data_IF_792806776050
#
_entry.id   IF_792806776050
#
_cell.length_a   1.000
_cell.length_b   1.000
_cell.length_c   1.000
_cell.angle_alpha   90.00
_cell.angle_beta   90.00
_cell.angle_gamma   90.00
#
_symmetry.space_group_name_H-M   'P 1'
#
loop_
_entity.id
_entity.type
_entity.pdbx_description
1 polymer ?
#
# COMPACT_ATOMS: atom_id res chain seq x y z
N UNK A 1 16.52 11.89 -9.35
CA UNK A 1 15.71 11.61 -9.27
C UNK A 1 14.49 11.79 -8.18
N UNK A 2 13.27 12.03 -8.60
CA UNK A 2 11.94 12.39 -8.00
C UNK A 2 11.47 11.32 -7.06
N UNK A 3 11.53 11.35 -5.41
CA UNK A 3 10.50 10.54 -4.72
C UNK A 3 9.24 10.60 -5.32
N UNK A 4 8.49 11.67 -5.96
CA UNK A 4 7.20 11.80 -5.93
C UNK A 4 6.92 11.07 -6.98
N UNK A 5 5.95 9.75 -6.66
CA UNK A 5 5.29 8.91 -7.53
C UNK A 5 3.57 8.58 -7.51
N UNK A 6 2.76 8.42 -8.10
CA UNK A 6 1.62 8.01 -8.14
C UNK A 6 1.00 7.97 -6.61
N UNK A 7 -0.09 8.18 -6.16
CA UNK A 7 -0.46 7.78 -4.21
C UNK A 7 -0.70 6.37 -4.97
N UNK A 8 -0.56 5.14 -4.20
CA UNK A 8 -0.11 4.17 -4.33
C UNK A 8 -1.67 3.49 -3.92
N UNK A 9 -3.01 4.41 -3.52
CA UNK A 9 -4.41 4.17 -3.23
C UNK A 9 -5.06 4.55 -4.82
N UNK A 10 -4.48 4.80 -5.65
CA UNK A 10 -4.88 4.66 -6.93
C UNK A 10 -4.78 3.42 -7.44
N UNK A 11 -3.97 2.30 -7.05
CA UNK A 11 -3.44 1.50 -7.09
C UNK A 11 -4.19 0.07 -6.80
N UNK A 12 -4.21 0.10 -5.24
CA UNK A 12 -5.07 -0.66 -4.30
C UNK A 12 -6.14 0.39 -3.80
N UNK A 13 -7.10 -0.24 -3.51
CA UNK A 13 -7.88 0.40 -2.49
C UNK A 13 -7.85 0.22 -1.25
N UNK A 14 -7.00 -0.77 -0.78
CA UNK A 14 -6.71 -1.37 0.51
C UNK A 14 -5.88 0.53 1.20
N UNK A 15 -5.28 0.78 0.83
CA UNK A 15 -4.40 2.26 1.29
C UNK A 15 -5.49 3.13 1.34
N UNK A 16 -6.26 3.29 0.47
CA UNK A 16 -7.34 4.51 0.63
C UNK A 16 -8.37 3.84 1.98
N UNK A 17 -8.92 2.88 2.05
CA UNK A 17 -9.53 1.66 3.22
C UNK A 17 -8.70 2.40 4.71
N UNK A 18 -7.39 1.84 4.42
CA UNK A 18 -6.65 2.18 5.79
C UNK A 18 -6.62 3.74 5.90
N UNK A 19 -6.31 4.45 5.14
CA UNK A 19 -6.37 6.03 5.60
C UNK A 19 -7.63 6.24 6.07
N UNK A 20 -8.46 5.91 5.54
CA UNK A 20 -9.98 6.06 6.09
C UNK A 20 -10.42 5.50 7.35
N UNK A 21 -10.29 4.49 7.95
CA UNK A 21 -9.84 3.93 8.74
C UNK A 21 -9.23 4.41 9.69
N UNK A 22 -8.04 4.17 9.70
CA UNK A 22 -7.34 5.39 10.30
C UNK A 22 -7.97 6.79 10.99
N UNK A 23 -8.28 7.51 10.12
CA UNK A 23 -8.69 8.52 10.56
C UNK A 23 -10.07 8.83 11.01
N UNK A 24 -10.99 7.97 11.29
CA UNK A 24 -12.58 7.75 11.61
C UNK A 24 -12.07 7.65 13.29
N UNK A 25 -12.97 8.84 13.56
CA UNK A 25 -12.99 8.99 15.17
C UNK A 25 -14.03 7.75 16.06
N UNK A 26 -14.70 6.88 15.11
CA UNK A 26 -15.84 6.14 15.25
C UNK A 26 -15.46 4.86 15.59
N UNK A 27 -13.85 4.56 14.88
CA UNK A 27 -13.94 3.27 14.83
C UNK A 27 -13.55 2.42 16.06
N UNK A 28 -14.34 1.46 16.04
CA UNK A 28 -14.26 0.28 17.36
C UNK A 28 -12.86 0.30 17.85
N UNK A 29 -12.69 0.13 19.26
CA UNK A 29 -11.47 0.17 19.58
C UNK A 29 -11.56 -0.40 21.27
N UNK A 30 -11.65 -1.98 20.84
CA UNK A 30 -12.36 -2.97 21.72
C UNK A 30 -10.82 -2.67 23.10
N UNK A 31 -11.76 -2.87 24.21
CA UNK A 31 -10.84 -2.56 25.77
C UNK A 31 -9.80 -3.10 25.72
N UNK A 32 -9.77 -4.65 24.84
CA UNK A 32 -8.59 -5.46 24.91
C UNK A 32 -7.45 -5.38 24.44
N UNK A 33 -8.02 -4.92 23.18
CA UNK A 33 -7.09 -4.01 22.45
C UNK A 33 -5.96 -2.52 22.77
N UNK A 34 -6.91 -1.94 23.50
CA UNK A 34 -6.34 -0.69 23.97
C UNK A 34 -5.44 -1.26 24.82
N UNK A 35 -5.26 -2.50 25.99
CA UNK A 35 -4.40 -2.89 26.68
C UNK A 35 -3.29 -3.03 25.94
N UNK A 36 -3.03 -3.71 24.35
CA UNK A 36 -2.18 -4.05 23.67
C UNK A 36 -1.59 -2.65 23.09
N UNK A 37 -2.24 -2.03 23.03
CA UNK A 37 -1.66 -0.52 22.36
C UNK A 37 -0.83 -0.19 23.67
N UNK A 38 -1.19 0.01 24.72
CA UNK A 38 -0.50 0.24 26.06
C UNK A 38 0.68 -0.07 26.35
N UNK A 39 0.54 -1.61 26.28
CA UNK A 39 1.90 -2.64 26.40
C UNK A 39 2.66 -2.47 25.12
N UNK A 40 2.29 -2.34 24.01
CA UNK A 40 3.56 -1.57 23.13
C UNK A 40 3.96 -0.78 22.91
N UNK A 41 3.25 0.52 23.52
CA UNK A 41 3.65 2.15 23.31
C UNK A 41 4.74 1.80 24.77
N UNK A 42 4.65 1.18 25.57
CA UNK A 42 5.12 0.90 27.06
C UNK A 42 6.46 0.34 26.55
N UNK A 43 6.08 -0.93 26.39
CA UNK A 43 7.87 -1.39 25.63
C UNK A 43 8.86 -0.22 24.84
N UNK A 44 8.02 0.27 23.41
CA UNK A 44 8.81 1.33 22.83
C UNK A 44 9.17 2.62 23.20
N UNK A 45 9.06 2.79 24.65
CA UNK A 45 9.29 4.00 25.82
C UNK A 45 10.56 3.56 26.41
N UNK A 46 11.22 2.25 26.52
CA UNK A 46 12.13 1.57 27.51
C UNK A 46 13.37 2.10 25.69
N UNK A 47 14.57 2.60 26.75
CA UNK A 47 15.67 2.61 25.92
C UNK A 47 16.14 1.55 26.08
N UNK A 48 16.62 0.85 24.77
CA UNK A 48 17.46 -1.06 24.79
C UNK A 48 18.61 -0.56 24.13
N UNK A 49 19.39 -0.59 24.52
CA UNK A 49 20.86 -1.02 24.19
C UNK A 49 21.01 -1.87 23.11
N UNK A 50 19.81 -2.54 22.59
CA UNK A 50 20.05 -3.60 21.49
C UNK A 50 18.73 -3.13 20.38
N UNK A 51 19.30 -3.58 18.99
CA UNK A 51 18.28 -3.15 18.23
C UNK A 51 16.78 -4.10 18.45
N UNK A 52 15.52 -3.22 18.66
CA UNK A 52 14.38 -4.23 18.67
C UNK A 52 13.66 -4.82 17.50
N UNK A 53 14.34 -4.96 16.40
CA UNK A 53 13.85 -5.77 15.45
C UNK A 53 14.85 -7.21 15.35
N UNK A 54 15.50 -7.50 16.29
CA UNK A 54 16.12 -8.98 16.47
C UNK A 54 15.70 -9.07 18.16
N UNK A 55 14.19 -8.06 18.74
CA UNK A 55 14.51 -8.74 20.31
C UNK A 55 12.73 -9.31 19.60
N UNK A 56 12.70 -10.64 20.44
CA UNK A 56 12.03 -11.65 20.34
C UNK A 56 10.43 -11.17 20.95
N UNK A 57 10.45 -10.17 21.70
CA UNK A 57 9.50 -9.42 22.24
C UNK A 57 8.62 -8.76 21.53
N UNK A 58 9.33 -7.45 21.16
CA UNK A 58 8.93 -6.70 20.28
C UNK A 58 7.83 -7.58 18.81
N UNK A 59 8.32 -8.39 18.40
CA UNK A 59 8.07 -9.07 17.22
C UNK A 59 6.79 -9.79 17.30
N UNK A 60 6.69 -10.52 18.82
CA UNK A 60 5.67 -11.30 19.84
C UNK A 60 3.89 -9.99 19.98
N UNK A 61 4.89 -8.64 20.01
CA UNK A 61 4.02 -7.81 20.71
C UNK A 61 3.43 -7.36 19.72
N UNK A 62 3.67 -7.09 18.62
CA UNK A 62 3.28 -6.35 17.14
C UNK A 62 2.71 -7.43 16.21
N UNK A 63 3.14 -8.80 16.48
CA UNK A 63 2.31 -9.88 16.04
C UNK A 63 1.00 -10.32 16.40
N UNK A 64 0.97 -9.93 18.05
CA UNK A 64 -0.11 -10.14 18.84
C UNK A 64 -1.28 -8.73 18.54
N UNK A 65 -0.51 -7.49 18.26
CA UNK A 65 -1.50 -6.09 18.03
C UNK A 65 -1.61 -6.48 16.69
N UNK A 66 -1.61 -6.79 15.47
CA UNK A 66 -1.56 -6.74 13.90
C UNK A 66 -2.76 -7.99 13.69
N UNK A 67 -2.30 -8.87 14.39
CA UNK A 67 -2.95 -10.38 14.43
C UNK A 67 -2.42 -11.38 13.58
N UNK A 68 -1.41 -11.33 13.14
CA UNK A 68 -0.95 -11.75 12.11
C UNK A 68 0.51 -12.67 12.57
N UNK A 69 1.14 -13.47 12.06
CA UNK A 69 2.31 -14.24 11.81
C UNK A 69 3.32 -13.26 11.46
N UNK A 70 4.59 -12.53 12.83
CA UNK A 70 5.48 -11.83 11.50
C UNK A 70 7.05 -13.39 12.06
N UNK A 71 7.67 -13.40 11.59
CA UNK A 71 8.80 -13.78 11.06
C UNK A 71 10.36 -13.22 10.70
N UNK A 72 11.32 -13.22 11.40
CA UNK A 72 12.55 -13.05 10.36
C UNK A 72 12.98 -14.04 9.12
N UNK A 73 13.08 -13.17 7.77
CA UNK A 73 13.66 -13.91 6.94
C UNK A 73 15.10 -13.64 6.50
N UNK A 74 15.89 -14.54 6.01
CA UNK A 74 16.91 -14.09 5.14
C UNK A 74 17.00 -14.46 4.36
N UNK A 75 17.63 -13.37 3.12
CA UNK A 75 17.56 -13.40 1.80
C UNK A 75 18.75 -14.51 1.56
N UNK A 76 18.69 -14.81 0.25
CA UNK A 76 19.75 -15.82 -0.62
C UNK A 76 21.25 -14.76 -0.41
N UNK A 77 21.29 -13.60 -0.81
CA UNK A 77 22.09 -12.69 -0.50
C UNK A 77 22.81 -12.39 0.67
N UNK A 78 22.50 -12.87 1.89
CA UNK A 78 22.44 -12.89 2.99
C UNK A 78 21.94 -11.75 3.86
N UNK A 79 21.47 -10.69 3.30
CA UNK A 79 20.69 -9.77 3.84
C UNK A 79 19.15 -10.11 4.75
N UNK A 80 18.75 -9.37 5.74
CA UNK A 80 17.86 -9.50 6.19
C UNK A 80 16.63 -9.01 6.52
N UNK A 81 15.46 -8.66 6.31
CA UNK A 81 14.69 -8.19 6.85
C UNK A 81 14.42 -8.24 8.01
N UNK A 82 14.18 -7.41 9.01
CA UNK A 82 13.61 -7.40 10.64
C UNK A 82 12.25 -8.08 10.38
N UNK A 83 11.48 -7.87 10.22
CA UNK A 83 10.53 -8.55 10.80
C UNK A 83 9.29 -8.36 8.52
N UNK A 84 8.75 -9.66 8.29
CA UNK A 84 7.91 -10.27 7.48
C UNK A 84 6.95 -11.01 7.71
N UNK A 85 5.77 -10.54 7.23
CA UNK A 85 4.65 -11.71 7.67
C UNK A 85 3.73 -11.69 5.42
N UNK A 86 3.53 -13.31 5.47
CA UNK A 86 3.43 -13.92 4.37
C UNK A 86 2.37 -14.66 4.69
N UNK A 87 1.63 -14.95 3.75
CA UNK A 87 0.67 -15.82 3.35
C UNK A 87 0.90 -17.02 2.38
N UNK A 88 0.50 -17.95 2.69
CA UNK A 88 0.83 -18.92 1.71
C UNK A 88 -0.35 -18.89 0.46
N UNK A 89 -0.09 -19.71 -0.62
CA UNK A 89 -1.01 -18.95 -1.70
C UNK A 89 -0.74 -20.51 -2.66
N UNK A 90 -1.62 -21.71 -1.70
CA UNK A 90 -1.66 -22.54 -2.18
C UNK A 90 -1.82 -23.05 -3.47
N UNK A 91 -3.24 -22.39 -4.05
CA UNK A 91 -3.27 -22.34 -5.80
C UNK A 91 -2.42 -22.45 -6.46
N UNK A 92 -0.95 -21.46 -6.11
CA UNK A 92 0.10 -21.14 -7.11
C UNK A 92 1.05 -21.96 -6.69
N UNK A 93 1.37 -22.42 -5.35
CA UNK A 93 2.38 -23.07 -4.58
C UNK A 93 3.36 -22.05 -3.96
N UNK A 94 3.38 -20.78 -3.87
CA UNK A 94 3.99 -19.59 -3.68
C UNK A 94 3.31 -18.85 -2.38
N UNK A 95 4.37 -18.52 -1.95
CA UNK A 95 4.04 -17.06 -1.06
C UNK A 95 3.62 -15.69 -1.36
N UNK A 96 2.95 -14.85 -0.44
CA UNK A 96 2.47 -13.54 -0.83
C UNK A 96 3.16 -12.56 0.07
N UNK A 97 3.80 -11.75 0.30
CA UNK A 97 4.34 -10.51 1.20
C UNK A 97 2.78 -9.71 1.73
N UNK A 98 2.39 -9.65 3.10
CA UNK A 98 1.52 -8.74 3.17
C UNK A 98 2.09 -7.42 3.93
N UNK A 99 3.12 -8.18 4.60
CA UNK A 99 3.78 -7.17 6.06
C UNK A 99 5.33 -6.90 5.78
N UNK A 100 6.11 -5.49 5.42
CA UNK A 100 7.53 -6.41 5.82
C UNK A 100 7.97 -4.88 6.74
N UNK A 101 8.77 -5.30 7.70
CA UNK A 101 9.46 -4.08 8.95
C UNK A 101 10.99 -3.82 8.82
N UNK A 102 11.44 -2.63 8.77
CA UNK A 102 12.76 -1.88 9.14
C UNK A 102 12.39 -1.70 10.26
N UNK A 103 13.37 -1.96 11.60
CA UNK A 103 12.62 -1.11 12.70
C UNK A 103 14.41 -0.86 13.88
N UNK A 104 14.93 0.06 13.56
CA UNK A 104 16.17 0.24 14.35
C UNK A 104 16.19 -0.04 15.71
N UNK A 105 17.54 0.26 16.34
CA UNK A 105 17.62 0.74 18.06
C UNK A 105 16.69 1.99 18.26
N UNK A 106 17.63 2.64 17.48
CA UNK A 106 17.38 4.27 17.18
C UNK A 106 17.45 4.72 15.86
N UNK A 107 16.49 6.04 15.84
CA UNK A 107 16.24 6.07 14.64
C UNK A 107 17.47 7.19 13.89
N UNK A 108 17.97 6.71 12.74
CA UNK A 108 19.09 6.76 12.71
C UNK A 108 20.61 6.01 12.40
N UNK A 109 20.42 5.01 13.61
CA UNK A 109 21.23 3.74 13.36
C UNK A 109 21.23 3.18 12.27
N UNK A 110 22.39 2.36 12.11
CA UNK A 110 22.43 1.37 11.36
C UNK A 110 23.04 2.51 9.55
N UNK A 111 23.10 3.71 9.35
CA UNK A 111 23.42 4.18 8.44
C UNK A 111 22.85 4.43 7.08
N UNK A 112 21.59 4.23 7.15
CA UNK A 112 20.32 3.91 6.43
C UNK A 112 19.05 4.61 6.88
N UNK A 113 18.16 5.29 6.52
CA UNK A 113 16.62 5.21 6.40
C UNK A 113 16.15 4.44 6.84
N UNK A 114 15.08 3.90 7.55
CA UNK A 114 14.60 2.73 7.47
C UNK A 114 13.34 2.81 6.91
N UNK A 115 13.16 3.86 6.32
CA UNK A 115 11.65 4.17 5.06
C UNK A 115 11.99 3.53 4.07
N UNK A 116 13.63 4.01 3.63
CA UNK A 116 14.06 3.50 2.18
C UNK A 116 14.55 1.96 2.38
N UNK A 117 15.34 1.64 3.43
CA UNK A 117 15.55 0.20 3.77
C UNK A 117 14.09 -0.82 3.63
N UNK A 118 12.99 -0.89 4.10
CA UNK A 118 11.69 -0.89 4.02
C UNK A 118 10.96 -1.11 2.61
N UNK A 119 11.61 0.00 1.90
CA UNK A 119 11.17 0.20 0.39
C UNK A 119 11.68 -1.47 -0.40
N UNK A 120 13.25 -1.49 -0.31
CA UNK A 120 14.34 -2.06 -0.69
C UNK A 120 13.84 -3.52 -0.50
N UNK A 121 13.48 -3.20 1.11
CA UNK A 121 13.09 -4.84 1.43
C UNK A 121 11.96 -5.68 0.98
N UNK A 122 10.86 -4.61 0.85
CA UNK A 122 9.58 -5.08 0.07
C UNK A 122 10.20 -5.36 -1.49
N UNK A 123 11.10 -4.83 -2.01
CA UNK A 123 11.25 -4.85 -3.22
C UNK A 123 11.89 -6.07 -3.64
N UNK A 124 12.66 -6.73 -2.68
CA UNK A 124 13.29 -7.88 -2.71
C UNK A 124 12.22 -8.70 -2.30
N UNK A 125 11.29 -8.81 -1.49
CA UNK A 125 10.34 -10.27 -1.01
C UNK A 125 9.90 -10.05 -2.25
N UNK A 126 9.35 -9.42 -3.01
CA UNK A 126 8.77 -9.34 -4.67
C UNK A 126 9.59 -10.30 -5.60
N UNK A 127 10.63 -10.01 -5.44
CA UNK A 127 11.88 -10.54 -7.06
C UNK A 127 12.16 -11.27 -6.68
N UNK A 128 11.87 -12.87 -5.79
CA UNK A 128 12.07 -13.49 -5.42
C UNK A 128 11.35 -14.80 -7.02
N UNK A 129 12.22 -15.12 -7.03
CA UNK A 129 11.74 -16.37 -8.23
C UNK A 129 10.58 -17.29 -7.70
N UNK A 130 10.59 -17.41 -6.77
CA UNK A 130 9.43 -18.15 -5.57
C UNK A 130 7.81 -17.60 -5.66
N UNK A 131 7.81 -16.63 -6.40
CA UNK A 131 6.79 -15.27 -5.96
C UNK A 131 6.50 -14.92 -7.35
N UNK A 132 6.89 -15.49 -9.14
CA UNK A 132 6.84 -14.86 -10.10
C UNK A 132 5.00 -14.53 -10.29
N UNK A 133 4.69 -15.85 -10.26
CA UNK A 133 3.01 -16.13 -10.54
C UNK A 133 2.34 -15.25 -9.89
N UNK A 134 2.75 -14.93 -8.97
CA UNK A 134 1.43 -13.90 -8.29
C UNK A 134 1.66 -12.68 -8.54
N UNK A 135 3.28 -12.48 -8.72
CA UNK A 135 3.82 -10.54 -8.64
C UNK A 135 3.16 -10.68 -9.85
N UNK A 136 3.45 -11.61 -11.31
CA UNK A 136 2.81 -11.36 -12.65
C UNK A 136 1.15 -11.05 -12.71
N UNK A 137 0.31 -11.55 -11.61
CA UNK A 137 -1.09 -10.86 -11.76
C UNK A 137 -1.43 -9.73 -11.05
N UNK A 138 -0.23 -9.20 -10.33
CA UNK A 138 -1.18 -7.95 -9.41
C UNK A 138 -0.03 -7.35 -9.30
N UNK A 139 -0.51 -5.86 -8.55
CA UNK A 139 0.72 -4.59 -8.39
C UNK A 139 1.13 -5.13 -6.68
N UNK A 140 0.89 -6.38 -6.52
CA UNK A 140 1.95 -6.81 -5.16
C UNK A 140 1.64 -5.50 -3.84
N UNK A 141 0.53 -5.48 -3.51
CA UNK A 141 0.32 -4.19 -2.56
C UNK A 141 0.61 -5.09 -0.97
N UNK A 142 1.64 -4.27 -0.81
CA UNK A 142 2.30 -4.44 0.38
C UNK A 142 2.48 -3.31 1.61
N UNK A 143 2.09 -3.56 2.87
CA UNK A 143 1.78 -2.39 4.00
C UNK A 143 3.67 -2.73 4.59
N UNK A 144 3.94 -1.40 4.94
CA UNK A 144 5.32 -1.85 5.69
C UNK A 144 5.37 -0.76 6.75
N UNK A 145 6.52 -0.81 8.30
CA UNK A 145 6.88 -0.80 8.97
C UNK A 145 7.88 -0.05 9.07
N UNK A 146 8.46 1.13 8.90
CA UNK A 146 9.78 1.46 9.61
C UNK A 146 9.74 2.49 10.46
N UNK A 147 10.62 2.60 11.14
CA UNK A 147 11.43 3.31 12.67
C UNK A 147 12.34 3.04 13.20
N UNK A 148 12.51 3.69 14.53
CA UNK A 148 13.31 2.97 15.39
C UNK A 148 13.23 3.62 16.42
N UNK A 149 13.51 2.99 18.11
CA UNK A 149 13.24 3.20 19.14
C UNK A 149 11.76 3.82 19.35
N UNK A 150 11.54 5.10 19.61
CA UNK A 150 10.37 5.46 19.62
C UNK A 150 9.47 5.75 18.58
N UNK A 151 10.21 6.24 17.44
CA UNK A 151 9.58 6.65 16.44
C UNK A 151 9.25 5.42 15.20
N UNK A 152 8.18 5.24 14.61
CA UNK A 152 7.31 4.39 13.68
C UNK A 152 6.42 5.09 12.92
N UNK A 153 6.37 4.69 11.52
CA UNK A 153 5.80 5.18 10.19
C UNK A 153 5.20 4.27 9.75
N UNK A 154 3.93 4.12 8.98
CA UNK A 154 3.32 3.28 8.23
C UNK A 154 2.94 3.71 6.58
N UNK A 155 3.98 2.66 6.15
CA UNK A 155 4.03 2.91 4.53
C UNK A 155 3.08 2.03 3.35
N UNK A 156 2.53 2.09 2.50
CA UNK A 156 2.05 1.26 1.67
C UNK A 156 2.95 1.59 0.22
N UNK A 157 3.33 -0.14 -0.31
CA UNK A 157 3.67 0.17 -1.76
C UNK A 157 3.03 -1.11 -2.27
N UNK A 158 3.33 -0.71 -3.93
CA UNK A 158 2.97 -1.56 -4.72
C UNK A 158 3.91 -1.33 -6.10
N UNK A 159 3.90 -2.82 -6.93
CA UNK A 159 5.33 -3.15 -7.71
C UNK A 159 4.66 -2.59 -8.83
N UNK A 160 4.92 -1.93 -9.78
CA UNK A 160 4.58 -1.94 -11.26
C UNK A 160 5.39 -2.10 -12.38
N UNK A 161 5.87 -1.20 -13.08
CA UNK A 161 7.10 -1.05 -13.72
C UNK A 161 8.18 -0.72 -12.80
N UNK A 162 7.71 0.13 -11.93
CA UNK A 162 8.93 0.18 -10.96
C UNK A 162 8.15 -0.43 -9.27
N UNK A 163 8.98 0.21 -8.20
CA UNK A 163 8.26 -0.21 -7.32
C UNK A 163 7.78 1.40 -6.70
N UNK A 164 6.62 1.55 -6.27
CA UNK A 164 6.43 2.83 -5.86
C UNK A 164 5.77 2.64 -4.13
N UNK A 165 6.46 3.38 -3.78
CA UNK A 165 6.09 3.57 -1.96
C UNK A 165 5.96 4.94 -1.35
N UNK A 166 5.06 4.65 -0.63
CA UNK A 166 4.25 6.04 -0.13
C UNK A 166 4.14 5.93 1.29
N UNK A 167 4.62 6.84 1.92
CA UNK A 167 4.23 7.12 3.83
C UNK A 167 2.68 7.64 3.46
N UNK A 168 1.96 6.50 4.34
CA UNK A 168 0.75 6.96 4.97
C UNK A 168 0.54 7.55 6.03
N UNK A 169 1.26 7.54 7.01
CA UNK A 169 1.40 7.99 8.09
C UNK A 169 3.30 9.45 8.20
N UNK A 170 2.75 9.97 8.58
CA UNK A 170 4.14 10.96 9.42
C UNK A 170 5.20 10.05 10.08
N UNK A 171 5.98 10.42 10.32
CA UNK A 171 7.09 9.45 11.42
C UNK A 171 6.45 10.03 12.90
N UNK A 172 5.95 9.20 13.37
CA UNK A 172 5.13 9.38 14.64
C UNK A 172 6.35 8.86 16.01
N UNK A 173 5.73 9.95 16.63
CA UNK A 173 6.48 9.36 18.19
C UNK A 173 5.35 8.19 18.65
N UNK A 174 5.34 7.20 19.01
CA UNK A 174 4.39 5.77 19.68
C UNK A 174 4.83 5.46 21.19
N UNK A 175 6.26 5.83 21.70
CA UNK A 175 6.69 6.15 23.38
C UNK A 175 5.17 6.33 24.61
N UNK A 176 5.36 6.65 25.31
CA UNK A 176 4.86 7.26 26.29
C UNK A 176 5.86 8.80 26.76
N UNK A 177 5.47 9.80 26.47
CA UNK A 177 5.86 11.23 26.77
C UNK A 177 5.70 11.64 28.57
N UNK A 178 4.33 11.29 28.86
CA UNK A 178 4.05 11.30 30.23
C UNK A 178 3.08 10.16 30.98
N UNK A 179 2.55 10.24 31.90
CA UNK A 179 1.48 9.56 32.40
C UNK A 179 0.14 9.68 32.17
N UNK A 180 -0.02 10.73 30.96
CA UNK A 180 -1.55 11.43 30.50
C UNK A 180 -1.24 11.61 29.17
N UNK A 181 -1.55 10.43 28.76
CA UNK A 181 -1.18 10.27 26.98
C UNK A 181 -2.16 9.43 26.11
N UNK A 182 -3.79 10.00 26.53
CA UNK A 182 -4.80 8.99 26.65
C UNK A 182 -5.19 9.73 24.98
N UNK A 183 -5.22 10.71 24.69
CA UNK A 183 -4.93 11.31 22.94
C UNK A 183 -4.24 10.46 22.28
N UNK A 184 -2.87 10.27 22.72
CA UNK A 184 -2.32 9.79 21.87
C UNK A 184 -2.18 8.05 21.40
N UNK A 185 -2.27 7.68 22.81
CA UNK A 185 -2.78 6.30 22.97
C UNK A 185 -3.94 5.95 22.24
N UNK A 186 -5.18 6.57 21.86
CA UNK A 186 -5.98 6.65 21.35
C UNK A 186 -6.31 6.76 19.16
N UNK A 187 -5.26 7.91 19.10
CA UNK A 187 -4.79 8.44 17.52
C UNK A 187 -3.57 6.99 17.40
N UNK A 188 -2.76 6.31 18.32
CA UNK A 188 -2.10 5.20 17.75
C UNK A 188 -2.92 3.67 17.93
N UNK A 189 -3.86 3.83 18.54
CA UNK A 189 -4.35 2.77 18.46
C UNK A 189 -5.32 2.55 17.06
N UNK A 190 -6.11 3.69 16.54
CA UNK A 190 -6.45 2.97 15.44
C UNK A 190 -6.06 3.41 14.25
N UNK A 191 -4.50 3.78 14.13
CA UNK A 191 -3.76 3.32 13.09
C UNK A 191 -3.56 1.70 13.18
N UNK A 192 -3.30 1.49 14.01
CA UNK A 192 -2.84 0.18 14.61
C UNK A 192 -4.29 -1.11 14.12
N UNK A 193 -5.32 -0.43 14.48
CA UNK A 193 -6.71 -1.33 14.42
C UNK A 193 -6.49 -0.91 12.76
N UNK A 194 -6.90 -0.04 12.47
CA UNK A 194 -6.74 -0.27 10.60
C UNK A 194 -5.73 -0.91 10.25
N UNK A 195 -4.39 -0.72 10.51
CA UNK A 195 -3.44 -2.06 9.78
C UNK A 195 -3.89 -3.36 9.79
N UNK A 196 -4.42 -3.30 11.46
CA UNK A 196 -4.55 -4.98 11.54
C UNK A 196 -6.03 -5.20 10.73
N UNK A 197 -7.20 -4.81 10.26
CA UNK A 197 -8.90 -4.50 9.72
C UNK A 197 -7.86 -4.79 7.88
N UNK A 198 -6.89 -4.53 7.85
CA UNK A 198 -6.32 -4.14 6.75
C UNK A 198 -6.07 -6.01 6.11
N UNK A 199 -5.42 -6.38 6.38
CA UNK A 199 -4.47 -7.70 6.38
C UNK A 199 -5.61 -8.45 5.70
N UNK A 200 -6.58 -9.45 7.01
CA UNK A 200 -7.34 -10.19 6.25
C UNK A 200 -8.11 -9.52 5.09
N UNK A 201 -8.43 -8.45 4.80
CA UNK A 201 -8.80 -7.95 3.20
C UNK A 201 -7.81 -7.79 2.07
N UNK A 202 -6.30 -7.59 2.48
CA UNK A 202 -5.36 -8.14 1.63
C UNK A 202 -5.25 -9.49 1.33
N UNK A 203 -5.33 -10.21 2.54
CA UNK A 203 -5.44 -11.67 2.15
C UNK A 203 -6.19 -11.94 1.24
N UNK A 204 -7.34 -12.04 1.00
CA UNK A 204 -8.48 -12.37 0.90
C UNK A 204 -8.34 -11.99 -1.00
N UNK A 205 -7.64 -10.85 -1.21
CA UNK A 205 -7.38 -10.08 -2.34
C UNK A 205 -6.51 -10.97 -3.07
N UNK A 206 -5.78 -11.45 -2.54
CA UNK A 206 -4.55 -12.35 -2.83
C UNK A 206 -4.91 -13.55 -3.16
N UNK A 207 -5.53 -13.96 -2.48
CA UNK A 207 -6.52 -15.32 -2.87
C UNK A 207 -7.44 -15.31 -3.65
N UNK A 208 -8.20 -14.54 -4.15
CA UNK A 208 -8.97 -14.13 -5.36
C UNK A 208 -8.19 -13.81 -6.78
N UNK A 209 -6.60 -13.18 -6.42
CA UNK A 209 -6.03 -13.02 -7.56
C UNK A 209 -5.80 -13.99 -8.04
N UNK A 210 -4.94 -15.15 -7.22
CA UNK A 210 -4.46 -16.12 -7.44
C UNK A 210 -4.84 -17.13 -8.59
N UNK A 211 -6.46 -16.99 -8.52
CA UNK A 211 -7.74 -17.60 -9.23
C UNK A 211 -7.87 -17.12 -10.35
N UNK A 212 -7.95 -15.60 -10.37
CA UNK A 212 -8.36 -14.57 -11.45
C UNK A 212 -7.45 -15.29 -12.69
N UNK A 213 -7.97 -15.09 -14.24
CA UNK A 213 -7.95 -15.48 -15.48
C UNK A 213 -6.93 -13.82 -15.89
N UNK A 214 -5.92 -13.78 -15.25
CA UNK A 214 -4.59 -12.30 -15.60
C UNK A 214 -4.31 -12.68 -16.79
N UNK A 215 -4.18 -11.68 -18.01
CA UNK A 215 -3.57 -12.24 -19.18
C UNK A 215 -1.99 -12.41 -19.37
N UNK A 216 -1.53 -12.66 -19.68
CA UNK A 216 0.24 -12.99 -19.25
C UNK A 216 1.13 -11.90 -20.00
N UNK A 217 2.06 -11.23 -19.00
CA UNK A 217 2.63 -10.05 -19.66
C UNK A 217 3.25 -10.52 -21.13
N UNK A 218 2.81 -9.69 -22.10
CA UNK A 218 3.37 -9.37 -23.18
C UNK A 218 4.31 -8.21 -23.57
N UNK A 219 4.79 -8.31 -24.15
CA UNK A 219 6.16 -6.53 -24.18
C UNK A 219 5.48 -5.89 -25.13
N UNK A 220 5.33 -4.46 -24.61
CA UNK A 220 4.56 -3.46 -25.44
C UNK A 220 2.85 -3.48 -25.16
N UNK A 221 2.24 -4.80 -24.60
CA UNK A 221 0.98 -4.78 -24.50
C UNK A 221 0.86 -4.25 -22.92
N UNK A 222 -0.45 -3.31 -22.68
CA UNK A 222 -1.10 -3.37 -21.40
C UNK A 222 -1.57 -4.11 -20.59
N UNK A 223 -0.78 -4.06 -19.62
CA UNK A 223 -0.94 -5.39 -18.42
C UNK A 223 -2.01 -4.67 -17.00
N UNK A 224 -2.90 -5.14 -16.78
CA UNK A 224 -3.21 -4.55 -15.45
C UNK A 224 -2.73 -3.86 -13.88
N UNK A 225 -1.31 -5.05 -13.89
CA UNK A 225 -0.61 -4.35 -12.65
C UNK A 225 -0.07 -3.29 -13.02
N UNK A 226 -0.05 -2.60 -13.92
CA UNK A 226 0.68 -1.51 -14.29
C UNK A 226 -0.21 -0.06 -14.30
N UNK A 227 -1.77 -0.50 -14.01
CA UNK A 227 -2.36 0.94 -14.40
C UNK A 227 -3.00 0.91 -13.11
N UNK A 228 -3.59 2.18 -12.74
CA UNK A 228 -4.81 2.34 -11.53
C UNK A 228 -5.89 0.63 -11.39
N UNK A 229 -6.55 0.68 -10.15
CA UNK A 229 -7.64 -0.32 -10.14
C UNK A 229 -9.02 0.28 -10.53
N UNK A 230 -9.28 1.95 -10.80
CA UNK A 230 -10.50 1.80 -11.26
C UNK A 230 -10.75 1.98 -12.85
N UNK A 231 -11.69 1.34 -13.17
CA UNK A 231 -11.35 0.76 -14.84
C UNK A 231 -13.39 1.02 -14.86
N UNK A 232 -13.67 1.72 -14.25
CA UNK A 232 -15.12 2.31 -14.64
C UNK A 232 -15.53 3.26 -14.03
N UNK A 233 -16.19 4.42 -14.63
CA UNK A 233 -16.90 5.53 -14.07
C UNK A 233 -18.13 5.53 -14.08
N UNK A 234 -19.39 6.20 -13.34
CA UNK A 234 -20.60 6.39 -13.92
C UNK A 234 -20.82 7.04 -14.78
N UNK A 235 -21.66 7.33 -15.94
CA UNK A 235 -22.12 8.72 -16.87
C UNK A 235 -23.63 8.58 -17.45
N UNK A 236 -24.06 9.49 -16.63
CA UNK A 236 -25.47 9.83 -16.36
C UNK A 236 -26.19 8.54 -15.86
N UNK A 237 -26.19 8.37 -14.53
CA UNK A 237 -26.50 7.11 -13.96
C UNK A 237 -25.95 5.94 -14.86
N UNK A 238 -25.35 5.67 -15.62
CA UNK A 238 -25.06 3.97 -16.47
C UNK A 238 -23.72 3.74 -16.35
N UNK A 239 -22.84 3.16 -15.52
CA UNK A 239 -21.74 2.30 -15.79
C UNK A 239 -21.15 2.21 -16.66
N UNK A 240 -20.27 2.85 -17.19
CA UNK A 240 -19.30 2.68 -17.90
C UNK A 240 -17.90 2.13 -18.01
N UNK A 241 -17.48 1.20 -18.48
CA UNK A 241 -16.15 0.37 -18.09
C UNK A 241 -15.15 0.49 -19.63
N UNK A 242 -13.65 0.80 -19.20
CA UNK A 242 -13.00 1.16 -19.81
C UNK A 242 -11.58 0.06 -19.55
N UNK A 243 -10.76 0.26 -20.75
CA UNK A 243 -9.69 -0.49 -20.65
C UNK A 243 -8.46 0.60 -20.62
N UNK A 244 -7.27 0.83 -20.31
CA UNK A 244 -6.04 1.41 -19.80
C UNK A 244 -5.29 0.75 -21.23
N UNK A 245 -4.40 1.90 -21.96
CA UNK A 245 -3.90 1.72 -23.11
C UNK A 245 -2.53 2.23 -22.98
N UNK A 246 -2.01 3.40 -22.70
CA UNK A 246 -0.98 4.12 -22.22
C UNK A 246 -1.28 4.88 -21.01
N UNK A 247 0.38 5.01 -20.68
CA UNK A 247 0.38 6.94 -19.61
C UNK A 247 0.66 7.84 -21.15
N UNK A 248 0.48 8.77 -20.37
CA UNK A 248 0.29 9.83 -21.58
C UNK A 248 1.68 10.70 -21.24
N UNK A 249 2.49 10.78 -20.56
CA UNK A 249 3.69 11.34 -19.80
C UNK A 249 4.99 10.16 -19.54
N UNK A 250 6.09 10.14 -20.24
CA UNK A 250 6.98 9.55 -20.03
C UNK A 250 7.65 9.61 -18.79
N UNK A 251 7.20 10.13 -17.35
CA UNK A 251 7.22 10.79 -16.24
C UNK A 251 6.86 9.77 -15.00
N UNK A 252 7.94 9.26 -14.10
CA UNK A 252 7.19 8.18 -12.72
C UNK A 252 6.19 8.76 -11.92
N UNK A 253 6.10 10.39 -12.22
CA UNK A 253 4.91 10.64 -11.36
C UNK A 253 3.64 11.21 -11.88
N UNK A 254 3.73 10.27 -13.95
CA UNK A 254 2.14 10.79 -14.01
C UNK A 254 1.00 9.63 -13.61
N UNK A 255 0.03 10.56 -13.61
CA UNK A 255 -1.21 10.45 -13.14
C UNK A 255 -2.89 10.57 -14.32
N UNK A 256 -1.93 10.30 -15.22
CA UNK A 256 -2.93 10.80 -16.43
C UNK A 256 -2.44 9.73 -17.39
N UNK A 257 -3.85 9.08 -18.06
CA UNK A 257 -3.58 7.82 -18.69
C UNK A 257 -4.79 8.02 -20.13
N UNK A 258 -4.24 7.32 -21.02
CA UNK A 258 -5.35 6.96 -22.07
C UNK A 258 -5.74 5.75 -22.00
N UNK A 259 -7.04 5.77 -21.79
CA UNK A 259 -8.13 4.62 -21.98
C UNK A 259 -9.13 4.80 -23.09
N UNK A 260 -9.20 2.98 -23.24
CA UNK A 260 -10.83 3.09 -24.30
C UNK A 260 -11.96 2.75 -23.43
N UNK A 261 -12.92 3.03 -23.86
CA UNK A 261 -14.12 2.67 -23.85
C UNK A 261 -15.17 1.59 -23.93
N UNK A 262 -15.20 0.51 -23.62
CA UNK A 262 -15.99 -0.68 -23.84
C UNK A 262 -17.30 -0.58 -24.74
N UNK A 263 -17.86 -1.03 -25.38
CA UNK A 263 -19.12 -0.89 -26.44
C UNK A 263 -20.33 -1.54 -25.33
N UNK A 264 -19.62 -3.08 -24.97
CA UNK A 264 -20.28 -3.98 -24.12
C UNK A 264 -19.13 -4.51 -22.94
N UNK A 265 -20.07 -4.78 -22.07
CA UNK A 265 -19.27 -5.39 -20.76
C UNK A 265 -18.87 -6.76 -21.38
N UNK A 266 -19.45 -7.34 -22.45
CA UNK A 266 -18.72 -8.16 -22.94
C UNK A 266 -18.05 -8.59 -24.60
N UNK A 267 -18.72 -7.09 -24.66
CA UNK A 267 -17.92 -7.22 -26.39
C UNK A 267 -16.31 -6.33 -26.68
N UNK A 268 -15.41 -6.88 -27.08
CA UNK A 268 -14.28 -6.14 -27.38
C UNK A 268 -14.29 -5.22 -28.45
N UNK A 269 -14.87 -4.55 -29.39
CA UNK A 269 -15.20 -3.66 -30.00
C UNK A 269 -15.13 -2.09 -29.26
N UNK A 270 -14.37 -1.21 -29.52
CA UNK A 270 -14.23 -0.32 -29.33
C UNK A 270 -14.25 0.73 -30.16
N UNK A 271 -14.54 2.22 -29.42
CA UNK A 271 -14.56 3.23 -30.99
C UNK A 271 -13.95 4.42 -30.12
N UNK A 272 -14.33 4.51 -28.88
CA UNK A 272 -13.78 5.76 -28.21
C UNK A 272 -12.61 5.86 -26.44
N UNK A 273 -11.74 6.63 -27.42
CA UNK A 273 -10.93 7.11 -26.44
C UNK A 273 -11.05 8.57 -25.43
N UNK A 274 -10.84 7.82 -24.20
CA UNK A 274 -10.55 8.47 -23.43
C UNK A 274 -8.93 9.23 -22.93
N UNK A 275 -9.62 10.32 -21.67
CA UNK A 275 -8.54 10.39 -20.75
C UNK A 275 -8.93 10.40 -19.06
N UNK A 276 -7.81 9.78 -18.70
CA UNK A 276 -8.20 9.15 -17.14
C UNK A 276 -7.86 10.20 -16.32
N UNK A 277 -7.09 10.77 -15.54
CA UNK A 277 -6.60 11.91 -15.04
C UNK A 277 -6.93 11.36 -13.13
N UNK A 278 -5.97 11.20 -12.29
CA UNK A 278 -5.89 11.29 -11.21
C UNK A 278 -5.89 12.29 -10.48
N UNK A 279 -6.53 12.39 -9.67
CA UNK A 279 -6.20 14.36 -9.13
C UNK A 279 -7.12 14.34 -7.43
N UNK A 280 -6.31 14.72 -6.71
CA UNK A 280 -6.79 15.27 -5.41
C UNK A 280 -8.22 15.90 -5.37
N UNK A 281 -7.77 17.35 -6.34
CA UNK A 281 -9.07 18.38 -6.34
C UNK A 281 -9.04 18.76 -7.62
N UNK A 282 -10.21 18.65 -8.55
CA UNK A 282 -10.18 19.23 -9.91
C UNK A 282 -11.21 20.41 -9.65
N UNK A 283 -10.13 21.06 -10.52
CA UNK A 283 -10.98 22.19 -11.28
C UNK A 283 -11.66 22.18 -12.58
N UNK A 284 -13.29 22.17 -12.13
CA UNK A 284 -14.18 21.78 -12.90
C UNK A 284 -14.46 22.79 -13.45
N UNK A 285 -14.45 23.97 -12.99
CA UNK A 285 -15.16 25.18 -13.46
C UNK A 285 -14.41 25.31 -14.89
N UNK A 286 -12.98 25.69 -14.31
CA UNK A 286 -12.12 25.93 -15.32
C UNK A 286 -12.03 24.90 -16.12
N UNK A 287 -11.47 23.79 -16.45
CA UNK A 287 -12.17 23.04 -17.16
C UNK A 287 -13.03 23.09 -18.13
N UNK A 288 -14.11 22.73 -17.80
CA UNK A 288 -15.34 23.37 -18.73
C UNK A 288 -15.24 24.52 -18.98
N UNK A 289 -15.03 25.78 -18.49
CA UNK A 289 -14.77 26.93 -19.44
C UNK A 289 -13.77 26.32 -20.78
N UNK A 290 -12.66 26.11 -19.80
CA UNK A 290 -11.58 25.56 -21.25
C UNK A 290 -12.43 24.91 -22.68
N UNK A 291 -13.15 23.63 -22.29
CA UNK A 291 -13.57 22.74 -22.73
C UNK A 291 -14.62 23.65 -23.77
N UNK A 292 -15.48 24.68 -23.32
CA UNK A 292 -16.67 25.05 -23.66
C UNK A 292 -16.19 25.87 -25.03
N UNK A 293 -14.90 26.20 -25.17
CA UNK A 293 -13.50 26.96 -25.90
C UNK A 293 -12.97 26.12 -26.74
N UNK A 294 -13.13 25.18 -26.38
CA UNK A 294 -12.20 23.84 -27.52
C UNK A 294 -10.60 24.03 -26.96
N UNK A 295 -10.83 23.81 -25.65
CA UNK A 295 -9.45 24.07 -25.23
C UNK A 295 -8.91 23.14 -23.92
N UNK A 296 -9.92 22.50 -23.80
CA UNK A 296 -9.60 20.57 -23.78
C UNK A 296 -10.77 20.20 -23.91
N UNK A 297 -10.56 18.74 -23.63
CA UNK A 297 -11.80 17.60 -24.08
C UNK A 297 -12.66 17.75 -22.64
N UNK A 298 -14.13 17.41 -23.38
CA UNK A 298 -15.30 17.65 -22.74
C UNK A 298 -14.98 16.73 -21.36
N UNK A 299 -15.18 16.88 -20.26
CA UNK A 299 -15.70 15.92 -18.98
C UNK A 299 -16.08 15.14 -18.92
N UNK A 300 -16.16 13.98 -18.17
CA UNK A 300 -16.97 12.67 -18.15
C UNK A 300 -17.31 12.05 -16.88
N UNK A 301 -18.25 12.25 -16.24
CA UNK A 301 -18.61 11.95 -14.75
C UNK A 301 -20.32 10.74 -15.07
#
# INVERSE_FOLDING_TARGET
>A
MTIVAPPVHIFHPIFGQFIGDANDPDLDLPREFLIQVQEFMAFASLLKTSEPASNPEWRQLLSKLLDIGIHETQNADGTRSDAISTIDITTLGESAPLFVCEYKGILGEGGCDPSIQAGCSMRRAWIRRDRSAMRDKCCCPTFMIAGGGPWMCILGAVFTDKVVVQRLTDMMWIGLSSTSEEARIHRFARLMMALRQSFPKLQDYYEKISTANIPPFTEGSPHPRFYPYPTSFLESGKLTYFDYVKMLEDHPACVTYLAKIRKDVKSSDVDELVVVKFVHRYGHEVHQFLADNNHSPKIRY
#
